data_IF_273202976157
#
_entry.id   IF_273202976157
#
_cell.length_a   1.000
_cell.length_b   1.000
_cell.length_c   1.000
_cell.angle_alpha   90.00
_cell.angle_beta   90.00
_cell.angle_gamma   90.00
#
_symmetry.space_group_name_H-M   'P 1'
#
loop_
_entity.id
_entity.type
_entity.pdbx_description
1 polymer ?
#
# COMPACT_ATOMS: atom_id res chain seq x y z
N UNK A 1 -64.12 -21.29 7.15
CA UNK A 1 -65.16 -19.91 6.85
C UNK A 1 -64.99 -18.43 7.08
N UNK A 2 -64.49 -17.74 5.58
CA UNK A 2 -64.39 -16.19 5.51
C UNK A 2 -62.66 -16.35 4.61
N UNK A 3 -63.23 -16.08 3.75
CA UNK A 3 -61.87 -15.17 2.64
C UNK A 3 -62.61 -13.88 2.24
N UNK A 4 -61.30 -12.86 2.79
CA UNK A 4 -61.60 -11.54 2.56
C UNK A 4 -59.81 -10.92 1.45
N UNK A 5 -60.22 -11.15 0.11
CA UNK A 5 -60.21 -10.12 -0.83
C UNK A 5 -59.03 -9.24 -0.50
N UNK A 6 -57.75 -8.75 -1.37
CA UNK A 6 -57.46 -8.21 -2.07
C UNK A 6 -57.38 -6.75 -2.58
N UNK A 7 -56.88 -6.02 -2.66
CA UNK A 7 -56.53 -4.77 -3.39
C UNK A 7 -55.21 -4.16 -3.90
N UNK A 8 -54.79 -4.77 -5.15
CA UNK A 8 -53.65 -4.41 -6.16
C UNK A 8 -53.66 -2.69 -6.48
N UNK A 9 -52.71 -2.32 -6.27
CA UNK A 9 -52.45 -1.26 -6.22
C UNK A 9 -51.52 -0.14 -7.59
N UNK A 10 -52.07 0.21 -9.19
CA UNK A 10 -50.73 -0.17 -10.08
C UNK A 10 -50.32 0.52 -10.22
N UNK A 11 -48.75 0.80 -10.21
CA UNK A 11 -47.01 1.66 -10.29
C UNK A 11 -47.48 1.98 -11.59
N UNK A 12 -47.17 3.57 -11.66
CA UNK A 12 -47.06 4.60 -12.70
C UNK A 12 -45.23 4.66 -12.87
N UNK A 13 -45.11 4.28 -14.48
CA UNK A 13 -43.80 4.84 -14.96
C UNK A 13 -43.78 6.25 -15.10
N UNK A 14 -42.58 6.96 -14.86
CA UNK A 14 -42.10 8.22 -14.94
C UNK A 14 -41.79 8.20 -16.23
N UNK A 15 -41.70 9.30 -17.08
CA UNK A 15 -41.43 9.71 -18.00
C UNK A 15 -39.87 10.53 -18.46
N UNK A 16 -39.63 9.42 -19.93
CA UNK A 16 -38.26 10.12 -20.18
C UNK A 16 -38.00 11.94 -21.20
N UNK A 17 -37.52 12.88 -20.22
CA UNK A 17 -36.94 14.04 -20.99
C UNK A 17 -35.70 13.74 -21.74
N UNK A 18 -35.68 14.07 -22.72
CA UNK A 18 -34.67 14.23 -23.91
C UNK A 18 -34.07 15.64 -23.57
N UNK A 19 -33.03 15.55 -23.27
CA UNK A 19 -31.74 16.80 -23.52
C UNK A 19 -31.10 17.05 -24.40
N UNK A 20 -31.51 18.00 -25.51
CA UNK A 20 -30.93 18.20 -26.83
C UNK A 20 -29.21 18.18 -26.73
N UNK A 21 -28.52 18.52 -27.25
CA UNK A 21 -27.11 19.15 -27.61
C UNK A 21 -26.59 19.87 -28.14
N UNK A 22 -25.87 20.76 -27.50
CA UNK A 22 -25.61 22.10 -28.16
C UNK A 22 -23.80 21.56 -28.34
N UNK A 23 -23.54 21.90 -29.39
CA UNK A 23 -22.07 21.87 -29.89
C UNK A 23 -21.59 23.06 -29.73
N UNK A 24 -20.60 23.47 -28.96
CA UNK A 24 -19.66 24.89 -28.69
C UNK A 24 -17.94 24.62 -29.87
N UNK A 25 -17.96 24.98 -30.94
CA UNK A 25 -16.86 25.07 -31.53
C UNK A 25 -15.65 25.55 -31.15
N UNK A 26 -14.70 25.64 -30.77
CA UNK A 26 -13.64 26.71 -30.55
C UNK A 26 -12.30 26.49 -30.96
N UNK A 27 -11.64 27.74 -31.64
CA UNK A 27 -10.65 28.06 -32.44
C UNK A 27 -9.40 27.67 -31.92
N UNK A 28 -8.54 27.33 -32.59
CA UNK A 28 -7.23 27.33 -32.10
C UNK A 28 -6.43 28.21 -32.64
N UNK A 29 -5.55 29.25 -31.72
CA UNK A 29 -4.26 29.96 -32.34
C UNK A 29 -3.44 29.27 -31.76
N UNK A 30 -2.60 29.61 -32.61
CA UNK A 30 -0.68 29.59 -32.55
C UNK A 30 -0.06 30.56 -31.96
N UNK A 31 1.23 30.50 -31.25
CA UNK A 31 2.21 32.16 -31.37
C UNK A 31 2.84 31.20 -30.95
N UNK A 32 4.28 31.19 -31.67
CA UNK A 32 5.47 30.85 -31.59
C UNK A 32 6.69 32.17 -31.21
N UNK A 33 7.91 31.00 -30.73
CA UNK A 33 8.70 32.37 -30.37
C UNK A 33 9.55 32.34 -28.93
N UNK A 34 10.29 31.61 -28.43
CA UNK A 34 11.78 31.77 -28.51
C UNK A 34 13.05 31.33 -28.24
N UNK A 35 14.35 31.12 -28.07
CA UNK A 35 15.13 30.35 -28.00
C UNK A 35 15.96 31.75 -26.65
N UNK A 36 16.50 30.70 -25.91
CA UNK A 36 17.77 31.27 -25.20
C UNK A 36 18.38 30.60 -24.06
N UNK A 37 19.47 29.49 -24.13
CA UNK A 37 20.24 28.99 -22.86
C UNK A 37 21.24 30.59 -23.18
N UNK A 38 22.51 30.64 -22.01
CA UNK A 38 23.27 29.54 -21.53
C UNK A 38 23.48 29.61 -19.96
N UNK A 39 24.34 28.30 -19.88
CA UNK A 39 25.57 28.03 -19.22
C UNK A 39 25.88 28.12 -17.65
N UNK A 40 26.42 27.08 -17.22
CA UNK A 40 27.52 26.96 -16.05
C UNK A 40 27.02 26.32 -15.12
N UNK A 41 28.00 25.56 -14.11
CA UNK A 41 28.28 25.25 -12.90
C UNK A 41 27.71 23.61 -12.44
N UNK A 42 28.34 22.62 -12.88
CA UNK A 42 28.54 21.09 -12.37
C UNK A 42 29.24 21.69 -10.86
N UNK A 43 28.58 21.55 -9.90
CA UNK A 43 29.26 20.32 -8.58
C UNK A 43 29.38 19.44 -8.29
N UNK A 44 30.10 18.88 -7.98
CA UNK A 44 29.83 16.96 -7.68
C UNK A 44 29.54 17.40 -6.65
N UNK A 45 28.55 16.62 -5.36
CA UNK A 45 28.70 16.32 -4.07
C UNK A 45 27.88 14.73 -4.71
N UNK A 46 28.69 13.95 -3.80
CA UNK A 46 29.05 12.60 -3.00
C UNK A 46 27.83 12.10 -3.00
N UNK A 47 26.89 10.92 -3.59
CA UNK A 47 25.76 10.43 -3.33
C UNK A 47 26.22 9.54 -2.20
N UNK A 48 25.43 9.96 -1.14
CA UNK A 48 25.25 8.49 0.04
C UNK A 48 23.99 8.21 -0.15
N UNK A 49 24.23 6.77 -0.51
CA UNK A 49 23.11 5.85 -0.49
C UNK A 49 21.51 5.72 0.24
N UNK A 50 20.99 6.24 -0.72
CA UNK A 50 19.49 5.99 0.40
C UNK A 50 18.34 6.82 -0.57
N UNK A 51 18.08 7.84 -1.29
CA UNK A 51 17.42 8.16 -2.01
C UNK A 51 16.65 7.93 -3.01
N UNK A 52 15.74 7.26 -3.15
CA UNK A 52 14.96 6.89 -4.15
C UNK A 52 13.44 7.29 -4.15
N UNK A 53 13.00 8.54 -4.20
CA UNK A 53 11.74 9.21 -4.12
C UNK A 53 11.83 10.50 -4.34
N UNK A 54 12.79 10.83 -4.47
CA UNK A 54 12.52 12.25 -5.38
C UNK A 54 12.97 12.19 -6.97
N UNK A 55 12.08 12.46 -7.78
CA UNK A 55 12.04 12.64 -8.64
C UNK A 55 12.75 13.91 -9.18
N UNK A 56 14.32 14.00 -10.00
CA UNK A 56 14.41 15.16 -10.51
C UNK A 56 13.84 16.16 -11.06
N UNK A 57 13.64 17.24 -10.48
CA UNK A 57 13.39 18.55 -10.98
C UNK A 57 12.11 18.60 -10.44
N UNK A 58 11.32 17.19 -9.58
CA UNK A 58 9.80 17.63 -9.04
C UNK A 58 9.37 17.68 -7.61
N UNK A 59 8.93 18.84 -7.42
CA UNK A 59 9.13 19.34 -5.75
C UNK A 59 7.48 19.07 -5.11
N UNK A 60 7.31 18.75 -3.81
CA UNK A 60 6.00 18.26 -3.71
C UNK A 60 5.28 19.59 -3.21
N UNK A 61 4.18 19.90 -4.03
CA UNK A 61 3.70 21.33 -3.69
C UNK A 61 3.66 21.89 -1.93
N UNK A 62 3.23 20.64 -0.82
CA UNK A 62 2.97 21.08 0.56
C UNK A 62 4.05 21.24 1.07
N UNK A 63 5.73 21.19 0.22
CA UNK A 63 6.78 21.07 1.01
C UNK A 63 7.33 22.39 2.03
N UNK A 64 6.55 23.46 1.48
CA UNK A 64 6.83 24.33 2.33
C UNK A 64 5.50 24.83 3.70
N UNK A 65 4.78 24.16 3.79
CA UNK A 65 3.64 24.22 4.76
C UNK A 65 4.15 24.21 6.20
N UNK A 66 3.60 25.27 7.17
CA UNK A 66 4.43 25.22 8.15
C UNK A 66 4.04 24.14 8.91
N UNK A 67 4.80 23.28 9.62
CA UNK A 67 4.47 22.44 10.71
C UNK A 67 4.33 22.77 11.95
N UNK A 68 3.70 22.12 12.83
CA UNK A 68 3.41 21.68 13.91
C UNK A 68 4.67 22.00 14.91
N UNK A 69 5.33 22.57 15.96
CA UNK A 69 6.15 22.98 16.31
C UNK A 69 5.60 22.40 17.77
N UNK A 70 4.25 22.26 18.43
CA UNK A 70 4.29 21.40 19.52
C UNK A 70 2.86 21.59 19.75
N UNK A 71 3.27 19.62 20.23
CA UNK A 71 1.68 18.77 20.25
C UNK A 71 0.87 19.69 21.67
N UNK A 72 -0.42 20.35 21.13
CA UNK A 72 -1.35 20.67 22.04
C UNK A 72 -2.06 19.68 22.83
N UNK A 73 -3.49 20.12 22.95
CA UNK A 73 -5.06 19.19 23.58
C UNK A 73 -5.17 18.84 22.00
N UNK A 74 -5.89 18.07 22.25
CA UNK A 74 -6.26 17.11 20.69
C UNK A 74 -7.46 17.45 20.58
N UNK A 75 -8.22 17.89 19.32
CA UNK A 75 -9.43 18.63 18.93
C UNK A 75 -10.57 17.19 19.14
N UNK A 76 -10.51 16.27 19.80
CA UNK A 76 -11.45 15.49 20.29
C UNK A 76 -12.17 14.34 18.78
N UNK A 77 -11.59 14.66 17.63
CA UNK A 77 -11.88 13.88 16.73
C UNK A 77 -10.40 13.38 16.03
N UNK A 78 -10.28 11.80 15.53
CA UNK A 78 -9.42 11.81 14.40
C UNK A 78 -9.99 10.81 13.46
N UNK A 79 -9.95 11.21 12.08
CA UNK A 79 -10.46 10.75 11.12
C UNK A 79 -9.61 9.92 10.15
N UNK A 80 -9.71 8.56 10.06
CA UNK A 80 -8.57 7.60 9.80
C UNK A 80 -9.03 7.11 8.39
N UNK A 81 -8.50 7.18 7.13
CA UNK A 81 -8.16 5.96 6.18
C UNK A 81 -7.29 4.97 6.24
N UNK A 82 -7.57 3.86 6.68
CA UNK A 82 -6.61 2.96 6.79
C UNK A 82 -6.86 1.39 6.23
N UNK A 83 -6.16 0.90 5.70
CA UNK A 83 -6.62 -0.97 5.84
C UNK A 83 -7.31 -1.52 6.34
N UNK A 84 -8.42 -2.61 6.39
CA UNK A 84 -8.91 -3.91 6.90
C UNK A 84 -7.94 -4.09 8.24
N UNK A 85 -8.77 -4.57 9.26
CA UNK A 85 -7.84 -4.40 10.89
C UNK A 85 -6.96 -3.87 11.30
N UNK A 86 -6.42 -2.55 10.88
CA UNK A 86 -5.50 -1.60 11.44
C UNK A 86 -5.77 -0.70 12.60
N UNK A 87 -7.14 -0.60 12.57
CA UNK A 87 -7.93 0.03 13.90
C UNK A 87 -8.82 -1.07 14.66
N UNK A 88 -7.87 -1.77 15.21
CA UNK A 88 -8.37 -2.92 16.11
C UNK A 88 -8.23 -2.31 17.68
N UNK A 89 -9.39 -2.25 18.38
CA UNK A 89 -10.12 -2.00 19.49
C UNK A 89 -8.99 -2.29 20.73
N UNK A 90 -7.71 -2.69 20.62
CA UNK A 90 -6.55 -3.15 21.45
C UNK A 90 -5.84 -2.02 22.02
N UNK A 91 -5.76 -1.46 20.58
CA UNK A 91 -4.84 -0.01 20.74
C UNK A 91 -5.87 1.34 20.31
N UNK A 92 -7.12 1.31 20.00
CA UNK A 92 -7.60 2.40 19.63
C UNK A 92 -8.73 2.90 20.69
N UNK A 93 -8.94 2.02 21.55
CA UNK A 93 -9.41 2.39 23.04
C UNK A 93 -8.54 2.92 23.65
N UNK A 94 -7.77 2.28 24.08
CA UNK A 94 -6.15 3.34 25.08
C UNK A 94 -5.87 4.05 24.82
N UNK A 95 -5.70 4.56 23.11
CA UNK A 95 -5.68 5.75 23.00
C UNK A 95 -6.60 6.76 23.01
N UNK A 96 -7.91 6.39 22.75
CA UNK A 96 -9.01 7.60 22.83
C UNK A 96 -9.16 7.88 24.71
N UNK A 97 -8.89 6.63 25.01
CA UNK A 97 -9.35 7.36 26.86
C UNK A 97 -7.73 8.18 27.15
N UNK A 98 -7.03 7.72 26.59
CA UNK A 98 -5.84 8.76 27.19
C UNK A 98 -5.25 10.37 26.65
N UNK A 99 -6.08 10.38 25.62
CA UNK A 99 -5.75 11.70 24.45
C UNK A 99 -7.63 12.24 24.72
N UNK A 100 -8.11 11.46 24.72
CA UNK A 100 -9.51 12.52 24.18
C UNK A 100 -9.91 12.14 22.84
N UNK A 101 -9.40 11.71 21.91
CA UNK A 101 -8.80 11.84 20.48
C UNK A 101 -9.97 10.66 19.68
N UNK A 102 -11.70 10.40 20.00
CA UNK A 102 -12.03 9.51 19.09
C UNK A 102 -11.97 9.20 18.03
N UNK A 103 -11.63 7.85 17.77
CA UNK A 103 -10.98 7.47 15.90
C UNK A 103 -11.93 7.35 15.62
N UNK A 104 -12.59 7.57 14.16
CA UNK A 104 -13.39 7.46 13.19
C UNK A 104 -12.75 6.71 12.22
N UNK A 105 -12.74 5.57 11.74
CA UNK A 105 -12.45 4.84 10.50
C UNK A 105 -13.36 4.83 9.46
N UNK A 106 -12.21 5.40 8.10
CA UNK A 106 -13.18 4.69 6.90
C UNK A 106 -11.47 3.60 6.36
N UNK A 107 -12.46 2.41 6.06
CA UNK A 107 -11.59 1.39 5.49
C UNK A 107 -11.99 1.12 4.19
N UNK A 108 -10.08 1.21 3.50
CA UNK A 108 -9.97 0.75 1.79
C UNK A 108 -9.40 -0.21 1.80
N UNK A 109 -10.24 -0.16 0.50
CA UNK A 109 -10.10 -1.82 -0.30
C UNK A 109 -8.10 -1.54 -0.95
N UNK A 110 -8.08 -0.74 -1.56
CA UNK A 110 -7.15 -0.47 -2.33
C UNK A 110 -6.13 0.83 -2.11
N UNK A 111 -4.44 0.66 -2.60
CA UNK A 111 -4.16 1.86 -2.62
C UNK A 111 -4.71 3.03 -3.62
N UNK A 112 -5.42 2.87 -4.49
CA UNK A 112 -5.89 3.66 -5.43
C UNK A 112 -7.21 4.45 -4.82
N UNK A 113 -8.02 3.82 -4.17
CA UNK A 113 -9.26 4.34 -2.99
C UNK A 113 -8.24 4.96 -2.28
N UNK A 114 -7.72 4.73 -1.39
CA UNK A 114 -6.59 5.56 -0.47
C UNK A 114 -6.42 6.95 -1.04
N UNK A 115 -5.74 6.95 -2.27
CA UNK A 115 -5.16 7.90 -3.09
C UNK A 115 -6.67 8.79 -3.64
N UNK A 116 -7.47 8.34 -3.70
CA UNK A 116 -8.89 9.04 -4.48
C UNK A 116 -9.54 9.72 -2.93
N UNK A 117 -9.75 9.36 -2.10
CA UNK A 117 -10.24 9.62 -0.34
C UNK A 117 -9.26 10.71 -0.02
N UNK A 118 -7.61 11.23 -0.58
CA UNK A 118 -6.91 11.86 -0.03
C UNK A 118 -6.95 12.97 -1.06
N UNK A 119 -7.84 13.10 -1.95
CA UNK A 119 -7.75 14.28 -2.95
C UNK A 119 -8.32 15.61 -2.54
N UNK A 120 -7.82 16.68 -2.69
CA UNK A 120 -7.90 18.10 -2.46
C UNK A 120 -7.14 17.70 -0.43
N UNK A 121 -6.39 17.01 -0.32
CA UNK A 121 -6.06 17.47 1.23
C UNK A 121 -6.50 16.57 1.87
N UNK A 122 -7.39 15.51 1.81
CA UNK A 122 -8.28 14.70 2.39
C UNK A 122 -9.90 15.35 2.62
N UNK A 123 -9.84 16.34 1.60
CA UNK A 123 -11.02 17.36 1.58
C UNK A 123 -11.53 18.07 2.81
N UNK A 124 -10.39 18.06 4.22
CA UNK A 124 -11.05 18.69 5.15
C UNK A 124 -11.88 17.58 6.08
N UNK A 125 -12.38 16.28 5.35
CA UNK A 125 -13.17 15.23 6.25
C UNK A 125 -11.99 14.38 6.45
N UNK A 126 -11.00 14.14 6.29
CA UNK A 126 -9.80 12.73 6.85
C UNK A 126 -8.55 13.83 7.28
N UNK A 127 -8.09 13.16 8.49
CA UNK A 127 -6.54 13.78 9.08
C UNK A 127 -5.61 12.93 8.46
N UNK A 128 -6.05 11.33 8.59
CA UNK A 128 -4.46 11.00 8.11
C UNK A 128 -4.65 9.47 7.22
N UNK A 129 -3.91 8.57 6.35
CA UNK A 129 -4.02 7.38 5.89
C UNK A 129 -3.36 6.64 5.86
N UNK A 130 -3.14 5.33 6.08
CA UNK A 130 -1.79 4.41 6.85
C UNK A 130 -1.55 3.74 4.89
N UNK A 131 -1.25 4.86 4.33
CA UNK A 131 -0.67 4.47 2.86
C UNK A 131 0.22 3.31 3.03
N UNK A 132 0.76 2.05 1.46
CA UNK A 132 1.79 1.83 1.66
C UNK A 132 2.35 3.01 0.13
N UNK A 133 3.55 2.45 -0.15
CA UNK A 133 4.89 3.36 -0.68
C UNK A 133 4.49 3.34 -2.38
N UNK A 134 3.24 2.23 -3.02
CA UNK A 134 2.83 2.44 -4.32
C UNK A 134 1.98 3.92 -4.06
N UNK A 135 1.52 4.18 -3.27
CA UNK A 135 0.23 5.42 -3.20
C UNK A 135 0.80 6.39 -2.73
N UNK A 136 2.14 6.55 -1.96
CA UNK A 136 2.86 7.46 -0.87
C UNK A 136 2.95 8.54 -1.72
N UNK A 137 3.92 8.19 -2.53
CA UNK A 137 4.39 9.12 -3.75
C UNK A 137 3.25 9.91 -4.60
N UNK A 138 2.15 9.40 -4.82
CA UNK A 138 0.92 9.71 -5.79
C UNK A 138 0.51 10.83 -4.48
N UNK A 139 0.25 10.84 -3.49
CA UNK A 139 -0.47 11.58 -2.67
C UNK A 139 0.31 13.08 -2.51
N UNK A 140 1.66 12.29 -2.76
CA UNK A 140 2.84 13.60 -1.92
C UNK A 140 2.79 14.40 -3.18
N UNK A 141 2.78 13.97 -4.61
CA UNK A 141 3.12 15.16 -5.54
C UNK A 141 1.58 15.57 -5.75
N UNK A 142 0.85 15.09 -5.80
CA UNK A 142 -0.72 15.88 -5.67
C UNK A 142 -0.80 16.97 -5.00
N UNK A 143 0.20 16.77 -3.88
CA UNK A 143 0.06 17.61 -2.86
C UNK A 143 -1.50 17.54 -1.89
N UNK A 144 -1.37 16.16 -1.80
CA UNK A 144 -2.52 15.86 -0.84
C UNK A 144 -1.57 15.55 0.48
N UNK A 145 -0.28 15.37 0.66
CA UNK A 145 0.03 15.15 2.46
C UNK A 145 0.85 16.49 2.80
N UNK A 146 0.67 16.82 4.25
CA UNK A 146 1.20 18.23 4.64
C UNK A 146 2.70 17.09 5.42
N UNK A 147 3.67 18.38 5.81
CA UNK A 147 4.60 18.12 5.87
C UNK A 147 4.80 17.67 7.57
N UNK A 148 5.06 16.66 8.10
CA UNK A 148 5.52 16.23 9.52
C UNK A 148 6.89 16.59 10.06
N UNK A 149 6.81 17.11 11.58
CA UNK A 149 7.70 17.33 12.57
C UNK A 149 8.27 15.99 13.26
N UNK A 150 9.03 15.49 12.52
CA UNK A 150 9.47 14.38 13.47
C UNK A 150 9.96 14.23 14.47
N UNK A 151 10.72 15.46 15.01
CA UNK A 151 11.22 15.95 16.09
C UNK A 151 10.02 15.78 17.71
N UNK A 152 8.43 15.89 16.91
CA UNK A 152 7.74 15.72 17.87
C UNK A 152 7.06 13.86 17.83
N UNK A 153 7.52 13.29 17.47
CA UNK A 153 7.30 11.46 17.63
C UNK A 153 8.67 10.93 17.99
N UNK A 154 8.87 10.69 19.33
CA UNK A 154 9.72 10.45 20.58
C UNK A 154 10.80 8.93 19.98
N UNK A 155 9.47 7.96 19.45
CA UNK A 155 10.04 7.01 18.97
C UNK A 155 10.15 6.56 17.56
N UNK A 156 10.30 7.78 16.43
CA UNK A 156 11.39 7.47 15.41
C UNK A 156 12.44 7.05 15.14
N UNK A 157 13.26 8.01 16.54
CA UNK A 157 14.58 7.43 16.35
C UNK A 157 15.13 6.25 16.29
N UNK A 158 14.18 5.01 17.24
CA UNK A 158 14.24 3.99 17.67
C UNK A 158 13.63 2.79 16.67
N UNK A 159 13.10 3.67 15.00
CA UNK A 159 13.15 2.71 14.18
C UNK A 159 14.39 2.20 13.53
N UNK A 160 14.30 1.31 12.40
CA UNK A 160 15.20 0.85 11.77
C UNK A 160 15.59 1.78 10.41
N UNK A 161 16.89 2.04 10.28
CA UNK A 161 17.13 3.09 9.32
C UNK A 161 16.50 3.21 7.96
N UNK A 162 15.93 2.16 7.58
CA UNK A 162 15.02 2.28 6.42
C UNK A 162 13.91 2.37 6.61
N UNK A 163 13.48 2.82 7.55
CA UNK A 163 12.11 3.25 8.09
C UNK A 163 12.11 4.47 8.54
N UNK A 164 13.36 4.83 9.01
CA UNK A 164 13.44 6.69 9.08
C UNK A 164 13.06 7.37 8.31
N UNK A 165 13.70 7.31 7.37
CA UNK A 165 13.85 8.44 6.20
C UNK A 165 13.60 7.44 4.94
N UNK A 166 12.23 6.67 4.68
CA UNK A 166 11.91 6.32 3.48
C UNK A 166 12.14 7.22 2.30
N UNK A 167 12.50 6.62 1.34
CA UNK A 167 12.22 7.34 -0.12
C UNK A 167 10.91 7.71 -0.26
N UNK A 168 9.57 6.46 -0.09
CA UNK A 168 8.05 6.44 -0.34
C UNK A 168 7.41 8.39 0.71
N UNK A 169 8.17 8.21 1.98
CA UNK A 169 7.64 9.48 3.04
C UNK A 169 8.58 10.46 2.74
N UNK A 170 9.40 10.48 2.50
CA UNK A 170 10.94 11.37 2.61
C UNK A 170 11.29 12.18 1.87
N UNK A 171 11.29 13.01 0.98
CA UNK A 171 11.36 14.20 0.29
C UNK A 171 12.09 15.20 0.49
N UNK A 172 13.22 15.00 -0.41
CA UNK A 172 14.32 16.03 -0.05
C UNK A 172 14.78 16.55 1.48
N UNK A 173 14.37 15.40 2.22
CA UNK A 173 14.91 15.34 3.50
C UNK A 173 13.30 16.05 4.07
N UNK A 174 12.18 16.13 3.73
CA UNK A 174 10.89 16.84 4.33
C UNK A 174 10.19 15.32 4.23
N UNK A 175 10.01 14.92 5.51
CA UNK A 175 9.26 13.87 6.12
C UNK A 175 7.20 14.22 5.96
N UNK A 176 6.53 13.38 5.52
CA UNK A 176 5.31 13.46 4.83
C UNK A 176 4.21 12.13 6.22
N UNK A 177 4.88 11.80 7.10
CA UNK A 177 4.25 10.84 7.65
C UNK A 177 5.34 10.00 8.67
N UNK A 178 4.70 8.91 9.44
CA UNK A 178 5.74 7.92 10.23
C UNK A 178 5.28 6.64 9.60
N UNK A 179 6.19 5.57 9.40
CA UNK A 179 6.73 4.28 8.93
C UNK A 179 5.57 3.63 10.19
N UNK A 180 5.13 2.79 9.75
CA UNK A 180 4.38 1.58 10.59
C UNK A 180 4.73 0.40 11.13
N UNK A 181 4.38 -0.23 9.89
CA UNK A 181 4.99 -1.48 9.69
C UNK A 181 5.09 -1.72 8.40
N UNK A 182 5.63 -3.29 8.53
CA UNK A 182 5.84 -3.63 6.69
C UNK A 182 6.37 -5.11 6.62
N UNK A 183 5.68 -5.88 5.42
CA UNK A 183 5.59 -7.53 5.56
C UNK A 183 5.77 -7.87 3.92
N UNK A 184 6.32 -8.83 3.80
CA UNK A 184 6.13 -9.36 2.36
C UNK A 184 5.05 -10.02 1.85
N UNK A 185 4.44 -9.83 0.31
CA UNK A 185 3.59 -10.69 0.07
C UNK A 185 4.08 -11.72 0.11
N UNK A 186 3.27 -12.73 0.22
CA UNK A 186 3.70 -14.23 0.54
C UNK A 186 3.17 -15.35 0.01
N UNK A 187 3.91 -16.64 -0.78
CA UNK A 187 2.76 -17.87 -0.99
C UNK A 187 2.16 -17.92 0.30
N UNK A 188 0.92 -18.04 0.14
CA UNK A 188 0.22 -19.15 0.82
C UNK A 188 -0.43 -20.54 0.13
N UNK A 189 -0.40 -21.52 0.91
CA UNK A 189 -1.00 -22.64 0.33
C UNK A 189 -1.43 -23.40 1.55
N UNK A 190 -2.37 -24.44 0.91
CA UNK A 190 -3.22 -25.39 2.23
C UNK A 190 -2.40 -26.58 2.31
N UNK A 191 -2.04 -26.73 3.45
CA UNK A 191 -1.27 -27.89 3.73
C UNK A 191 -1.62 -29.23 3.95
N UNK A 192 -2.89 -29.11 3.77
CA UNK A 192 -3.43 -30.42 2.77
C UNK A 192 -3.26 -30.79 1.64
N UNK A 193 -3.12 -30.07 0.69
CA UNK A 193 -3.04 -30.02 -0.77
C UNK A 193 -1.62 -30.31 -0.77
N UNK A 194 -0.85 -29.60 0.03
CA UNK A 194 1.08 -29.29 -0.38
C UNK A 194 1.75 -29.89 0.80
N UNK A 195 2.31 -31.16 0.51
CA UNK A 195 2.85 -31.47 2.12
C UNK A 195 4.06 -31.11 1.98
N UNK A 196 4.65 -30.36 0.83
CA UNK A 196 5.87 -29.88 1.28
C UNK A 196 5.84 -28.14 0.72
N UNK A 197 6.35 -27.39 1.13
CA UNK A 197 5.93 -25.82 1.24
C UNK A 197 6.30 -25.75 -0.45
N UNK A 198 5.37 -24.98 -1.14
CA UNK A 198 6.21 -24.56 -2.98
C UNK A 198 7.54 -23.60 -2.54
N UNK A 199 8.31 -23.81 -3.54
CA UNK A 199 9.69 -23.15 -3.53
C UNK A 199 9.79 -22.13 -4.49
N UNK A 200 8.92 -21.84 -5.33
CA UNK A 200 8.48 -20.65 -6.28
C UNK A 200 7.54 -20.62 -6.78
N UNK A 201 6.87 -19.58 -6.96
CA UNK A 201 5.93 -18.38 -7.61
C UNK A 201 5.47 -19.37 -8.83
N UNK A 202 6.13 -20.55 -9.20
CA UNK A 202 5.38 -21.36 -10.37
C UNK A 202 4.09 -21.98 -10.41
N UNK A 203 3.80 -22.56 -9.34
CA UNK A 203 2.49 -22.60 -8.75
C UNK A 203 1.72 -21.82 -8.86
N UNK A 204 1.49 -20.75 -8.99
CA UNK A 204 0.50 -20.07 -8.75
C UNK A 204 0.09 -19.73 -10.58
N UNK A 205 0.91 -19.45 -11.75
CA UNK A 205 1.08 -20.08 -12.71
C UNK A 205 0.69 -21.22 -13.67
N UNK A 206 0.57 -22.47 -12.62
CA UNK A 206 0.30 -24.14 -12.88
C UNK A 206 -1.21 -24.16 -13.25
N UNK A 207 -1.44 -24.28 -14.69
CA UNK A 207 -2.42 -24.60 -14.58
C UNK A 207 -3.11 -25.93 -14.18
N UNK A 208 -2.88 -26.49 -14.03
CA UNK A 208 -2.85 -27.55 -12.74
C UNK A 208 -3.71 -27.28 -11.64
N UNK A 209 -3.82 -26.04 -11.36
CA UNK A 209 -4.56 -25.05 -10.26
C UNK A 209 -5.52 -24.20 -10.62
N UNK A 210 -6.23 -24.57 -11.82
CA UNK A 210 -7.15 -24.09 -12.16
C UNK A 210 -7.88 -23.96 -11.90
N UNK A 211 -8.99 -22.27 -11.09
CA UNK A 211 -10.11 -21.93 -10.37
C UNK A 211 -9.77 -22.37 -8.94
N UNK A 212 -8.22 -22.25 -8.44
CA UNK A 212 -8.20 -22.63 -6.90
C UNK A 212 -6.70 -21.85 -6.69
N UNK A 213 -6.41 -20.14 -7.40
CA UNK A 213 -5.63 -19.14 -7.01
C UNK A 213 -6.28 -18.05 -6.98
N UNK A 214 -6.15 -17.31 -5.74
CA UNK A 214 -6.17 -15.75 -5.33
C UNK A 214 -5.08 -15.10 -5.42
N UNK A 215 -5.57 -13.91 -5.71
CA UNK A 215 -4.22 -13.14 -5.71
C UNK A 215 -5.11 -11.58 -5.62
N UNK A 216 -4.00 -10.71 -4.90
CA UNK A 216 -4.75 -9.40 -4.64
C UNK A 216 -5.20 -8.61 -5.60
N UNK A 217 -6.42 -7.51 -5.80
CA UNK A 217 -7.09 -6.52 -6.92
C UNK A 217 -6.35 -5.55 -6.59
N UNK A 218 -5.10 -5.29 -6.80
CA UNK A 218 -4.37 -4.03 -7.27
C UNK A 218 -3.26 -4.24 -7.76
N UNK A 219 -3.32 -3.02 -8.49
CA UNK A 219 -2.25 -3.16 -10.57
C UNK A 219 -0.93 -3.17 -10.13
N UNK A 220 -0.46 -3.16 -8.64
CA UNK A 220 1.24 -3.43 -8.03
C UNK A 220 1.53 -5.20 -8.25
N UNK A 221 0.44 -5.76 -8.14
CA UNK A 221 0.81 -6.93 -8.52
C UNK A 221 1.99 -7.02 -9.83
N UNK A 222 1.76 -6.41 -10.79
CA UNK A 222 2.42 -6.17 -11.91
C UNK A 222 4.02 -6.23 -11.93
N UNK A 223 4.28 -5.70 -10.24
CA UNK A 223 5.73 -5.79 -9.85
C UNK A 223 5.83 -7.33 -9.18
N UNK A 224 5.09 -8.49 -8.98
CA UNK A 224 5.28 -9.51 -8.63
C UNK A 224 5.82 -10.60 -9.77
N UNK A 225 4.84 -9.75 -10.60
CA UNK A 225 5.11 -10.47 -12.05
C UNK A 225 6.43 -10.39 -12.67
N UNK A 226 7.04 -9.32 -12.05
CA UNK A 226 8.04 -9.02 -12.76
C UNK A 226 9.26 -9.66 -11.90
N UNK A 227 9.05 -9.51 -10.53
CA UNK A 227 10.27 -10.34 -9.43
C UNK A 227 10.13 -11.94 -10.35
N UNK A 228 9.13 -12.87 -10.36
CA UNK A 228 9.05 -13.83 -11.09
C UNK A 228 10.20 -13.55 -12.33
N UNK A 229 10.06 -12.86 -13.09
CA UNK A 229 10.67 -12.79 -14.61
C UNK A 229 12.05 -12.17 -14.95
N UNK A 230 12.31 -11.67 -13.12
CA UNK A 230 13.69 -10.67 -13.29
C UNK A 230 14.44 -12.60 -12.91
N UNK A 231 14.26 -13.85 -12.52
CA UNK A 231 14.73 -14.78 -12.45
C UNK A 231 14.32 -15.74 -13.75
N UNK A 232 13.27 -16.11 -13.87
CA UNK A 232 12.86 -17.09 -15.09
C UNK A 232 13.06 -16.84 -16.23
N UNK A 233 13.34 -14.92 -16.60
CA UNK A 233 13.97 -14.58 -17.76
C UNK A 233 14.71 -13.55 -17.99
N UNK A 234 15.76 -13.96 -17.54
CA UNK A 234 16.78 -13.03 -17.07
C UNK A 234 17.24 -11.84 -18.46
N UNK A 235 17.36 -12.72 -20.00
CA UNK A 235 17.25 -11.74 -21.03
C UNK A 235 16.48 -10.24 -20.89
N UNK A 236 15.33 -10.40 -20.26
CA UNK A 236 15.06 -8.96 -20.08
C UNK A 236 15.48 -7.85 -19.05
N UNK A 237 16.22 -8.04 -18.28
CA UNK A 237 17.07 -7.39 -17.60
C UNK A 237 16.74 -6.44 -16.40
N UNK A 238 15.08 -7.02 -15.75
CA UNK A 238 14.69 -6.60 -15.18
C UNK A 238 15.84 -5.92 -13.60
N UNK A 239 16.04 -4.90 -13.24
CA UNK A 239 16.89 -4.69 -11.92
C UNK A 239 15.44 -4.26 -10.74
N UNK A 240 14.85 -3.87 -11.35
CA UNK A 240 13.93 -3.08 -10.30
C UNK A 240 12.66 -3.62 -10.66
N UNK A 241 11.79 -3.75 -9.91
CA UNK A 241 10.61 -4.67 -10.49
C UNK A 241 8.96 -3.36 -10.75
N UNK A 242 9.74 -2.19 -10.40
CA UNK A 242 9.09 -0.85 -10.10
C UNK A 242 9.03 -0.11 -11.32
N UNK A 243 10.43 -0.72 -12.10
CA UNK A 243 11.10 0.29 -12.78
C UNK A 243 10.87 -0.14 -14.63
N UNK A 244 10.14 -0.46 -14.61
CA UNK A 244 9.65 -1.28 -15.84
C UNK A 244 9.92 -0.32 -17.28
N UNK A 245 10.75 -0.69 -18.01
CA UNK A 245 10.84 -0.14 -19.67
C UNK A 245 9.19 -1.05 -19.97
N UNK A 246 8.63 -0.69 -21.28
CA UNK A 246 7.91 -0.59 -22.12
C UNK A 246 7.87 -2.18 -22.44
N UNK A 247 9.17 -3.31 -23.16
CA UNK A 247 9.21 -4.47 -22.87
C UNK A 247 8.95 -5.28 -22.18
N UNK A 248 10.00 -4.84 -20.58
CA UNK A 248 9.51 -5.67 -19.59
C UNK A 248 8.09 -5.48 -18.74
N UNK A 249 7.47 -4.45 -18.54
CA UNK A 249 6.21 -4.25 -18.26
C UNK A 249 5.18 -4.92 -19.20
N UNK A 250 5.70 -4.67 -20.62
CA UNK A 250 4.58 -5.85 -21.47
C UNK A 250 4.63 -7.31 -21.06
N UNK A 251 6.10 -7.91 -21.22
CA UNK A 251 6.13 -9.49 -20.18
C UNK A 251 5.43 -9.91 -19.30
N UNK A 252 5.27 -8.69 -18.12
CA UNK A 252 4.79 -8.73 -16.97
C UNK A 252 3.56 -8.63 -17.06
N UNK A 253 2.83 -8.14 -17.56
CA UNK A 253 1.60 -7.96 -17.67
C UNK A 253 0.60 -9.12 -18.60
N UNK A 254 1.81 -9.51 -19.72
CA UNK A 254 1.32 -10.97 -20.59
C UNK A 254 1.08 -12.25 -19.74
N UNK A 255 2.19 -12.21 -18.66
CA UNK A 255 2.50 -13.25 -17.75
C UNK A 255 0.70 -13.52 -16.95
N UNK A 256 0.74 -12.21 -16.50
CA UNK A 256 -0.58 -12.02 -15.43
C UNK A 256 -2.06 -12.34 -16.15
N UNK A 257 -1.68 -11.89 -17.20
CA UNK A 257 -3.28 -11.93 -18.61
C UNK A 257 -3.17 -13.30 -18.57
N UNK A 258 -2.11 -13.88 -18.96
CA UNK A 258 -2.36 -15.68 -19.22
C UNK A 258 -2.43 -16.43 -17.10
N UNK A 259 -2.42 -16.07 -16.74
CA UNK A 259 -2.60 -16.36 -14.94
C UNK A 259 -4.23 -16.52 -14.95
N UNK A 260 -4.67 -14.98 -15.41
CA UNK A 260 -6.25 -14.80 -15.25
C UNK A 260 -7.11 -16.47 -15.39
N UNK A 261 -6.98 -17.62 -15.86
CA UNK A 261 -7.74 -18.22 -16.44
C UNK A 261 -7.35 -19.39 -14.85
N UNK A 262 -6.79 -19.56 -14.60
CA UNK A 262 -6.19 -19.88 -13.10
C UNK A 262 -7.08 -19.17 -11.45
N UNK A 263 -6.96 -17.83 -12.00
CA UNK A 263 -7.70 -16.86 -10.76
C UNK A 263 -9.04 -17.72 -10.31
N UNK A 264 -9.22 -17.90 -9.05
CA UNK A 264 -10.92 -18.44 -8.51
C UNK A 264 -11.14 -16.69 -8.15
N UNK A 265 -9.84 -16.02 -7.31
CA UNK A 265 -10.89 -14.70 -7.15
C UNK A 265 -9.26 -13.51 -7.17
N UNK A 266 -9.88 -12.11 -7.26
CA UNK A 266 -9.32 -11.38 -7.42
C UNK A 266 -9.67 -10.79 -5.96
N UNK A 267 -8.97 -10.52 -4.89
CA UNK A 267 -9.43 -9.76 -3.45
C UNK A 267 -9.26 -8.75 -3.41
N UNK A 268 -10.23 -7.63 -2.83
CA UNK A 268 -9.63 -6.51 -2.39
C UNK A 268 -10.10 -6.36 -0.95
N UNK A 269 -10.57 -7.36 -0.09
CA UNK A 269 -10.38 -7.24 1.11
C UNK A 269 -9.70 -8.32 1.83
N UNK A 270 -9.16 -8.72 2.47
CA UNK A 270 -8.11 -9.69 3.12
C UNK A 270 -9.55 -10.74 3.63
N UNK A 271 -10.42 -10.39 4.61
CA UNK A 271 -11.30 -11.04 4.43
C UNK A 271 -11.66 -12.15 3.55
N UNK A 272 -11.81 -11.72 2.19
CA UNK A 272 -12.34 -12.55 1.10
C UNK A 272 -10.88 -13.23 0.94
N UNK A 273 -10.15 -13.18 0.84
CA UNK A 273 -9.07 -14.56 0.75
C UNK A 273 -9.55 -15.27 1.70
N UNK A 274 -9.57 -15.12 3.03
CA UNK A 274 -9.49 -15.92 4.31
C UNK A 274 -10.80 -16.55 3.97
N UNK A 275 -11.82 -16.15 3.80
CA UNK A 275 -12.81 -16.82 3.27
C UNK A 275 -12.86 -17.73 2.09
N UNK A 276 -12.25 -17.40 1.35
CA UNK A 276 -12.07 -18.65 -0.41
C UNK A 276 -11.35 -19.54 0.37
N UNK A 277 -10.33 -19.41 1.55
CA UNK A 277 -9.49 -20.43 1.30
C UNK A 277 -10.40 -21.29 2.96
N UNK A 278 -10.96 -20.93 3.91
CA UNK A 278 -12.32 -21.81 4.75
C UNK A 278 -13.11 -22.49 4.41
N UNK A 279 -13.09 -22.28 2.79
CA UNK A 279 -14.32 -22.54 1.85
C UNK A 279 -13.91 -23.62 1.17
N UNK A 280 -12.62 -23.85 0.37
CA UNK A 280 -11.61 -24.71 -0.17
C UNK A 280 -12.28 -24.29 -1.76
N UNK A 281 -12.60 -22.81 -1.96
CA UNK A 281 -12.42 -22.10 -2.99
C UNK A 281 -11.14 -21.78 -3.48
N UNK A 282 -9.57 -21.91 -2.59
CA UNK A 282 -8.68 -21.69 -2.84
C UNK A 282 -8.13 -22.62 -2.44
N UNK A 283 -6.71 -22.83 -2.45
CA UNK A 283 -5.87 -23.61 -1.81
C UNK A 283 -4.40 -23.29 -2.21
N UNK A 284 -4.65 -22.25 -3.36
CA UNK A 284 -3.13 -21.43 -3.24
C UNK A 284 -3.56 -19.81 -2.86
N UNK A 285 -2.52 -19.04 -2.85
CA UNK A 285 -2.61 -17.51 -3.10
C UNK A 285 -1.47 -16.39 -2.78
N UNK A 286 -1.20 -15.58 -3.32
CA UNK A 286 -0.74 -14.24 -2.84
C UNK A 286 -1.36 -13.13 -1.94
N UNK A 287 -0.77 -13.32 -0.77
CA UNK A 287 -1.43 -12.68 0.35
C UNK A 287 -0.58 -11.86 1.30
N UNK A 288 -1.06 -11.52 2.55
CA UNK A 288 -0.10 -10.66 3.65
C UNK A 288 0.01 -12.06 4.87
N UNK A 289 0.90 -11.51 5.66
CA UNK A 289 0.87 -12.21 6.87
C UNK A 289 -0.46 -11.97 7.93
N UNK A 290 -1.05 -11.24 7.53
CA UNK A 290 -2.38 -10.71 8.03
C UNK A 290 -3.53 -12.25 8.03
N UNK A 291 -3.52 -12.32 6.84
CA UNK A 291 -4.29 -13.70 5.83
C UNK A 291 -4.14 -14.74 7.04
N UNK A 292 -2.65 -14.93 6.47
CA UNK A 292 -1.60 -16.38 7.50
C UNK A 292 -2.28 -16.39 9.08
N UNK A 293 -2.19 -15.23 9.65
CA UNK A 293 -2.03 -15.51 11.36
C UNK A 293 -3.60 -15.51 11.15
N UNK A 294 -4.46 -14.56 11.11
CA UNK A 294 -5.99 -14.82 10.58
C UNK A 294 -6.31 -16.72 10.75
N UNK A 295 -5.86 -16.83 9.71
CA UNK A 295 -6.10 -18.68 9.30
C UNK A 295 -5.75 -19.62 10.42
N UNK A 296 -4.74 -19.34 10.53
CA UNK A 296 -3.91 -20.02 12.16
C UNK A 296 -4.56 -19.96 13.61
N UNK A 297 -4.64 -18.86 13.66
CA UNK A 297 -5.98 -18.24 14.94
C UNK A 297 -7.32 -19.28 14.72
N UNK A 298 -7.73 -19.61 13.35
CA UNK A 298 -8.66 -19.99 13.25
C UNK A 298 -8.31 -21.59 13.19
N UNK A 299 -7.29 -22.22 13.57
CA UNK A 299 -6.87 -23.44 13.22
C UNK A 299 -6.77 -24.18 11.99
N UNK A 300 -6.87 -23.38 10.82
CA UNK A 300 -7.02 -23.73 9.24
C UNK A 300 -5.63 -24.06 9.16
N UNK A 301 -5.58 -25.09 7.90
CA UNK A 301 -4.27 -25.58 7.72
C UNK A 301 -3.69 -25.04 6.76
N UNK A 302 -3.50 -23.91 7.23
CA UNK A 302 -2.34 -22.80 6.08
C UNK A 302 -0.80 -23.13 6.47
N UNK A 303 -0.08 -22.62 5.31
CA UNK A 303 1.49 -22.63 4.67
C UNK A 303 1.61 -21.50 4.52
N UNK A 304 2.72 -20.48 4.63
CA UNK A 304 3.54 -19.45 3.68
C UNK A 304 4.74 -20.08 3.98
N UNK A 305 5.43 -19.34 2.43
CA UNK A 305 6.82 -19.07 2.31
C UNK A 305 6.79 -18.40 1.52
N UNK A 306 8.39 -17.55 1.71
CA UNK A 306 8.67 -16.88 0.38
C UNK A 306 9.94 -17.59 -0.77
N UNK A 307 9.17 -17.79 -1.85
CA UNK A 307 9.78 -18.53 -2.86
C UNK A 307 11.51 -17.68 -2.91
N UNK A 308 11.89 -18.50 -4.10
CA UNK A 308 13.60 -18.54 -4.27
C UNK A 308 13.57 -17.36 -5.09
N UNK A 309 12.34 -16.61 -5.89
CA UNK A 309 12.27 -15.47 -6.45
C UNK A 309 12.82 -14.67 -6.15
N UNK A 310 12.20 -14.31 -4.54
CA UNK A 310 11.68 -13.41 -3.55
C UNK A 310 10.46 -13.22 -3.95
N UNK A 311 10.23 -12.02 -2.79
CA UNK A 311 8.77 -11.23 -2.97
C UNK A 311 9.16 -9.97 -3.11
N UNK A 312 7.65 -9.40 -3.44
CA UNK A 312 7.83 -7.85 -3.17
C UNK A 312 6.92 -7.78 -1.91
N UNK A 313 7.09 -6.83 -1.67
CA UNK A 313 6.83 -6.48 0.43
C UNK A 313 5.89 -5.16 0.07
N UNK A 314 5.37 -4.68 1.23
CA UNK A 314 4.02 -3.33 1.56
C UNK A 314 5.15 -2.84 2.65
N UNK A 315 5.42 -1.84 2.71
CA UNK A 315 6.01 -0.82 4.10
C UNK A 315 4.70 0.51 4.23
N UNK A 316 4.01 0.59 5.23
CA UNK A 316 2.83 1.26 5.21
C UNK A 316 3.27 2.87 5.84
N UNK A 317 2.68 3.87 5.74
CA UNK A 317 2.70 5.12 6.42
C UNK A 317 1.34 5.42 7.40
N UNK A 318 1.65 5.81 8.05
CA UNK A 318 0.47 6.85 8.64
C UNK A 318 0.68 8.65 7.84
N UNK A 319 0.10 9.08 6.87
CA UNK A 319 0.66 10.21 6.43
C UNK A 319 -0.17 11.44 7.10
N UNK A 320 0.03 12.46 6.68
CA UNK A 320 -1.25 13.74 7.93
C UNK A 320 -1.90 14.09 6.31
N UNK A 321 -2.94 14.16 6.04
CA UNK A 321 -3.55 15.03 4.92
C UNK A 321 -3.46 16.43 5.15
N UNK A 322 -3.06 17.15 4.05
CA UNK A 322 -2.33 18.48 4.00
C UNK A 322 -3.67 19.46 4.20
N UNK A 323 -4.93 18.85 4.61
CA UNK A 323 -5.82 20.08 5.17
C UNK A 323 -6.62 18.73 5.87
N UNK A 324 -5.98 18.45 7.13
CA UNK A 324 -6.52 17.61 8.42
C UNK A 324 -6.96 18.78 9.28
N UNK A 325 -8.45 18.39 9.65
CA UNK A 325 -8.80 19.39 10.56
C UNK A 325 -8.94 19.34 12.06
N UNK A 326 -7.80 17.67 12.73
CA UNK A 326 -7.62 17.55 13.35
C UNK A 326 -5.87 17.30 13.89
N UNK A 327 -4.88 18.21 13.45
CA UNK A 327 -3.52 17.72 13.52
C UNK A 327 -2.68 17.63 15.02
N UNK A 328 -3.34 18.21 16.35
CA UNK A 328 -3.13 18.00 17.35
C UNK A 328 -3.35 16.08 17.86
N UNK A 329 -4.93 15.60 17.26
CA UNK A 329 -5.28 14.47 17.37
C UNK A 329 -4.04 13.75 16.23
N UNK A 330 -3.81 13.94 15.44
CA UNK A 330 -2.95 13.33 14.47
C UNK A 330 -1.45 13.10 14.89
N UNK A 331 -0.72 13.91 15.35
CA UNK A 331 0.26 13.68 16.34
C UNK A 331 0.21 13.20 17.35
N UNK A 332 -0.87 12.84 18.10
CA UNK A 332 -0.63 12.28 19.29
C UNK A 332 -1.09 10.86 18.78
N UNK A 333 -1.72 10.05 17.66
CA UNK A 333 -1.77 8.83 17.12
C UNK A 333 -0.27 8.61 16.73
N UNK A 334 0.26 9.61 15.76
CA UNK A 334 1.48 9.07 15.34
C UNK A 334 2.82 8.83 16.79
N UNK A 335 2.43 9.52 17.57
CA UNK A 335 3.42 9.54 18.91
C UNK A 335 3.03 7.88 19.45
N UNK A 336 1.73 7.93 19.53
CA UNK A 336 1.18 6.73 19.94
C UNK A 336 1.51 5.18 19.59
N UNK A 337 1.25 5.28 17.99
CA UNK A 337 1.46 4.10 17.64
C UNK A 337 2.93 3.71 16.93
N UNK A 338 3.70 4.62 17.06
CA UNK A 338 4.84 4.51 16.77
C UNK A 338 5.79 3.94 18.24
N UNK A 339 5.04 3.76 19.27
CA UNK A 339 5.87 3.17 20.36
C UNK A 339 5.96 1.61 20.40
N UNK A 340 7.28 1.16 21.19
CA UNK A 340 7.36 0.01 20.64
C UNK A 340 6.40 -1.25 21.34
N UNK A 341 5.84 -0.88 22.35
CA UNK A 341 4.26 -1.86 22.84
C UNK A 341 3.40 -1.83 22.06
N UNK A 342 3.05 -0.66 21.34
CA UNK A 342 2.00 -0.92 20.09
C UNK A 342 2.45 -1.02 19.00
N UNK A 343 3.38 -1.28 18.31
CA UNK A 343 3.81 -1.67 17.74
C UNK A 343 3.93 -3.04 17.27
N UNK A 344 4.08 -3.86 18.86
CA UNK A 344 4.37 -5.14 19.50
C UNK A 344 3.20 -5.94 19.06
N UNK A 345 2.01 -5.12 19.98
CA UNK A 345 0.62 -5.45 19.44
C UNK A 345 -0.18 -5.48 18.02
N UNK A 346 0.95 -4.97 17.09
CA UNK A 346 0.04 -4.47 15.91
C UNK A 346 0.79 -5.95 15.30
N UNK A 347 2.28 -6.02 15.57
CA UNK A 347 2.94 -6.78 14.64
C UNK A 347 2.17 -8.63 15.43
N UNK A 348 2.00 -8.25 16.34
CA UNK A 348 1.46 -9.99 16.98
C UNK A 348 -0.04 -10.21 16.65
N UNK A 349 -0.92 -9.47 16.40
CA UNK A 349 -1.85 -9.51 15.80
C UNK A 349 -2.00 -9.74 14.53
N UNK A 350 -1.32 -9.04 13.45
CA UNK A 350 -1.30 -8.88 11.82
C UNK A 350 -0.32 -9.87 11.70
N UNK A 351 0.69 -10.65 12.24
CA UNK A 351 1.41 -11.63 11.96
C UNK A 351 2.66 -10.75 10.98
N UNK A 352 3.17 -8.90 11.45
CA UNK A 352 3.65 -8.25 10.35
C UNK A 352 4.92 -8.28 10.91
N UNK A 353 6.16 -7.44 10.46
CA UNK A 353 7.25 -6.83 11.43
C UNK A 353 7.09 -5.63 11.55
N UNK A 354 7.62 -5.04 12.76
CA UNK A 354 7.45 -3.64 13.27
C UNK A 354 8.53 -2.80 12.66
N UNK A 355 8.20 -1.84 12.52
CA UNK A 355 9.33 -0.68 12.15
C UNK A 355 10.30 -0.26 13.58
N UNK A 356 9.51 -0.33 14.54
CA UNK A 356 10.46 -0.01 15.74
C UNK A 356 11.36 -0.95 16.34
N UNK A 357 12.48 -1.46 16.49
CA UNK A 357 13.42 -2.37 16.75
C UNK A 357 13.33 -2.88 18.28
N UNK A 358 12.59 -2.07 19.11
CA UNK A 358 12.49 -2.37 20.76
C UNK A 358 10.94 -2.96 20.43
N UNK A 359 10.50 -3.50 19.58
CA UNK A 359 9.02 -3.79 19.53
C UNK A 359 9.18 -5.26 19.55
N UNK A 360 10.36 -5.56 19.30
CA UNK A 360 10.86 -7.21 19.77
C UNK A 360 10.97 -7.57 20.81
N UNK A 361 11.23 -6.74 21.70
CA UNK A 361 10.87 -7.11 23.01
C UNK A 361 9.82 -7.75 24.19
N UNK A 362 9.01 -6.70 23.20
CA UNK A 362 7.58 -6.33 23.44
C UNK A 362 6.49 -7.57 23.19
N UNK A 363 6.87 -7.62 22.02
CA UNK A 363 6.18 -8.96 20.57
C UNK A 363 6.79 -10.50 21.61
N UNK A 364 7.78 -10.52 22.15
CA UNK A 364 8.30 -12.09 23.30
C UNK A 364 7.53 -11.89 24.19
N UNK A 365 6.72 -10.57 25.53
CA UNK A 365 6.30 -10.84 26.08
C UNK A 365 4.95 -11.04 25.92
N UNK A 366 4.60 -10.69 24.76
CA UNK A 366 2.50 -11.05 24.06
C UNK A 366 2.18 -12.55 23.79
N UNK A 367 3.81 -12.86 22.80
CA UNK A 367 3.82 -14.45 22.39
C UNK A 367 5.09 -14.43 22.05
N UNK A 368 5.46 -15.42 22.99
CA UNK A 368 6.71 -16.15 23.32
C UNK A 368 7.55 -16.44 21.67
N UNK A 369 8.60 -15.82 21.40
CA UNK A 369 8.96 -16.48 20.02
C UNK A 369 8.47 -15.59 18.81
N UNK A 370 7.51 -14.50 19.10
CA UNK A 370 7.06 -13.74 18.02
C UNK A 370 7.91 -12.98 17.22
N UNK A 371 8.99 -12.38 18.05
CA UNK A 371 9.74 -11.61 17.48
C UNK A 371 10.90 -12.29 16.26
N UNK A 372 11.18 -13.47 16.74
CA UNK A 372 11.85 -14.40 15.40
C UNK A 372 10.53 -14.36 13.93
N UNK A 373 9.62 -15.19 14.73
CA UNK A 373 8.32 -15.53 13.76
C UNK A 373 8.39 -14.72 12.69
N UNK A 374 7.83 -13.54 12.81
CA UNK A 374 7.75 -11.99 12.30
C UNK A 374 8.73 -11.37 12.20
N UNK A 375 9.78 -11.80 11.90
CA UNK A 375 11.06 -11.45 11.41
C UNK A 375 11.54 -10.41 12.16
N UNK A 376 11.26 -9.52 13.23
CA UNK A 376 11.69 -8.50 13.81
C UNK A 376 13.23 -8.38 14.45
N UNK A 377 13.27 -9.56 14.11
CA UNK A 377 14.78 -9.97 14.23
C UNK A 377 15.90 -10.15 13.17
N UNK A 378 15.24 -10.33 12.26
CA UNK A 378 15.72 -10.90 10.64
C UNK A 378 16.71 -10.11 10.13
N UNK A 379 18.22 -11.26 9.44
CA UNK A 379 19.05 -10.66 9.58
C UNK A 379 18.98 -9.56 8.25
N UNK A 380 20.07 -9.13 7.70
CA UNK A 380 19.82 -7.86 6.50
C UNK A 380 19.58 -9.09 5.31
N UNK A 381 19.73 -10.38 5.13
CA UNK A 381 19.60 -11.33 3.60
C UNK A 381 18.43 -11.05 3.43
N UNK A 382 17.68 -11.65 4.82
CA UNK A 382 16.08 -11.25 4.35
C UNK A 382 15.33 -10.32 4.20
N UNK A 383 15.92 -9.34 4.31
CA UNK A 383 14.91 -7.52 3.73
C UNK A 383 15.67 -7.48 2.62
N UNK A 384 16.82 -7.95 1.78
CA UNK A 384 17.15 -8.10 0.53
C UNK A 384 16.70 -8.80 -0.01
N UNK A 385 15.76 -9.62 -0.14
CA UNK A 385 14.59 -11.10 -0.59
C UNK A 385 13.29 -10.37 -0.99
N UNK A 386 13.57 -9.32 -0.22
CA UNK A 386 11.95 -8.28 -0.42
C UNK A 386 11.76 -6.75 -1.06
N UNK A 387 11.25 -6.63 -2.35
CA UNK A 387 11.29 -5.77 -2.87
C UNK A 387 10.03 -4.51 -2.47
N UNK A 388 10.25 -3.86 -1.86
CA UNK A 388 9.63 -2.81 -0.86
C UNK A 388 8.93 -2.07 -2.07
N UNK A 389 7.43 -2.08 -2.02
CA UNK A 389 6.57 -1.42 -2.81
C UNK A 389 6.75 -0.04 -2.92
N UNK A 390 6.81 0.34 -4.10
CA UNK A 390 7.52 1.66 -4.78
C UNK A 390 6.25 2.43 -5.70
N UNK A 391 5.99 3.57 -6.25
CA UNK A 391 5.29 4.14 -6.76
C UNK A 391 5.83 4.12 -7.84
N UNK A 392 5.54 3.43 -9.38
CA UNK A 392 5.89 3.37 -10.66
C UNK A 392 5.91 4.85 -11.53
N UNK A 393 6.98 5.47 -11.48
CA UNK A 393 7.13 7.24 -12.32
C UNK A 393 7.42 6.86 -13.51
N UNK A 394 7.63 7.65 -14.44
CA UNK A 394 8.22 7.54 -15.72
C UNK A 394 9.39 8.00 -15.96
N UNK A 395 9.55 8.58 -14.85
CA UNK A 395 11.41 8.56 -14.59
C UNK A 395 12.34 7.96 -13.74
N UNK A 396 12.87 6.74 -14.38
CA UNK A 396 13.46 5.87 -13.70
C UNK A 396 14.54 6.64 -12.28
N UNK A 397 14.83 5.97 -11.48
CA UNK A 397 15.74 6.26 -10.24
C UNK A 397 17.14 6.80 -11.29
N UNK A 398 17.60 6.21 -12.22
CA UNK A 398 18.79 6.57 -13.30
C UNK A 398 18.56 8.07 -14.21
N UNK A 399 17.72 8.63 -13.75
CA UNK A 399 17.21 9.99 -14.61
C UNK A 399 16.90 9.82 -15.77
N UNK A 400 16.76 8.56 -16.47
CA UNK A 400 15.62 8.53 -17.65
C UNK A 400 14.63 8.29 -17.45
N UNK A 401 13.74 8.83 -18.50
CA UNK A 401 12.42 9.00 -18.96
C UNK A 401 11.74 7.72 -19.88
N UNK A 402 12.42 7.01 -19.46
CA UNK A 402 11.77 6.04 -20.31
C UNK A 402 11.15 4.04 -19.37
N UNK A 403 10.70 4.56 -18.09
CA UNK A 403 9.76 3.84 -17.02
C UNK A 403 8.58 3.73 -17.61
N UNK A 404 7.44 2.96 -17.67
CA UNK A 404 6.13 2.89 -17.44
C UNK A 404 5.60 3.65 -16.13
N UNK A 405 4.99 4.99 -15.93
CA UNK A 405 4.46 5.31 -15.57
C UNK A 405 3.12 4.25 -14.53
N UNK A 406 2.76 4.95 -13.49
CA UNK A 406 1.20 4.07 -12.84
C UNK A 406 0.16 3.96 -13.60
N UNK A 407 -0.43 4.95 -13.89
CA UNK A 407 -1.47 5.24 -14.73
C UNK A 407 -1.40 4.51 -15.96
N UNK A 408 -0.46 3.86 -16.65
CA UNK A 408 -0.04 2.49 -17.27
C UNK A 408 -0.52 1.13 -16.75
N UNK A 409 -0.14 1.21 -15.74
CA UNK A 409 -0.42 0.01 -14.70
C UNK A 409 -1.86 -0.30 -14.35
N UNK A 410 -2.07 0.90 -14.05
CA UNK A 410 -4.03 0.83 -13.31
C UNK A 410 -4.84 1.07 -14.73
N UNK A 411 -4.53 1.14 -16.09
CA UNK A 411 -4.72 0.63 -17.29
C UNK A 411 -5.05 -0.67 -17.59
N UNK A 412 -3.67 -1.12 -17.67
CA UNK A 412 -3.21 -2.58 -18.05
C UNK A 412 -4.05 -3.53 -17.19
N UNK A 413 -3.94 -3.17 -15.64
CA UNK A 413 -4.33 -4.12 -14.94
C UNK A 413 -6.09 -4.33 -15.05
N UNK A 414 -6.93 -3.06 -15.35
CA UNK A 414 -7.98 -3.23 -15.65
C UNK A 414 -8.76 -3.61 -17.07
N UNK A 415 -7.85 -3.59 -17.98
CA UNK A 415 -8.31 -3.97 -19.71
C UNK A 415 -7.52 -5.22 -19.84
N UNK A 416 -6.26 -5.75 -19.50
CA UNK A 416 -5.62 -6.52 -19.58
C UNK A 416 -5.34 -7.97 -19.12
N UNK A 417 -5.53 -7.38 -17.41
CA UNK A 417 -5.17 -8.67 -16.26
C UNK A 417 -6.23 -8.85 -15.97
N UNK A 418 -7.19 -8.50 -15.45
CA UNK A 418 -8.30 -9.01 -14.66
C UNK A 418 -9.67 -8.77 -15.82
#
# INVERSE_FOLDING_TARGET
MKRTSGCSRPIRRPATLAVGFAALAVLAACSSGGSSSPGGGATANSATANGGGAVPGQTVPTANLPVLQKVGKGEGQLNLIAWEGYLDPKWVKPFEQQTGCQVNAKYAGSSDEMVSLMKNGGGGQYDMVSSSGDADLRILYAGDAHPVNIKLIPSWKDFFPAFQSPAFNTINGVHYGVSLQWGPNVLMYNTKDFKTAPSSWDVIYDSKYKGQVTVPDNPIQIADAAVYLKKHKPSLGITDPYELTQPQFQAAVSLLASQKPLIEKYWSLASQEIFDFKNGNAILGAGWPYQVSTLKAANFPIGTTIPAEGATGWADTWMLAAKAPHPNCSYLWMQYISTPKVQAQQAVTYGETPDNKLACAEMDKLQAGSCAEYHANAPQSYFDAISLWKTPLATCDDGKNNCVPYAQWVSAWNTQVK
#
